data_IF_155525959370
#
_entry.id   IF_155525959370
#
_cell.length_a   1.000
_cell.length_b   1.000
_cell.length_c   1.000
_cell.angle_alpha   90.00
_cell.angle_beta   90.00
_cell.angle_gamma   90.00
#
_symmetry.space_group_name_H-M   'P 1'
#
loop_
_entity.id
_entity.type
_entity.pdbx_description
1 polymer ?
#
# COMPACT_ATOMS: atom_id res chain seq x y z
N UNK A 1 9.29 43.54 -10.88
CA UNK A 1 8.20 42.87 -10.63
C UNK A 1 7.65 42.09 -9.86
N UNK A 2 7.45 42.60 -8.40
CA UNK A 2 6.66 42.25 -7.07
C UNK A 2 5.34 41.90 -7.09
N UNK A 3 4.30 42.76 -7.55
CA UNK A 3 3.20 42.91 -8.14
C UNK A 3 2.39 42.01 -8.38
N UNK A 4 2.40 41.02 -9.37
CA UNK A 4 1.96 39.86 -9.82
C UNK A 4 2.00 38.51 -9.11
N UNK A 5 2.86 38.46 -8.53
CA UNK A 5 3.12 36.88 -7.66
C UNK A 5 2.00 37.37 -6.40
N UNK A 6 1.95 38.65 -5.68
CA UNK A 6 1.81 38.74 -4.26
C UNK A 6 0.14 38.61 -4.56
N UNK A 7 -0.48 39.68 -5.85
CA UNK A 7 -1.88 39.50 -6.50
C UNK A 7 -2.20 37.98 -6.78
N UNK A 8 -1.59 37.30 -7.41
CA UNK A 8 -1.58 35.49 -7.39
C UNK A 8 -1.82 35.13 -6.40
N UNK A 9 -0.92 35.13 -5.21
CA UNK A 9 -1.23 34.30 -4.07
C UNK A 9 -2.00 34.77 -3.09
N UNK A 10 -2.70 36.10 -3.32
CA UNK A 10 -3.76 36.44 -2.45
C UNK A 10 -5.18 35.74 -2.89
N UNK A 11 -5.27 35.59 -4.43
CA UNK A 11 -6.51 34.97 -5.13
C UNK A 11 -6.38 33.55 -4.99
N UNK A 12 -5.21 32.91 -4.73
CA UNK A 12 -5.23 31.77 -4.98
C UNK A 12 -5.63 31.48 -3.15
N UNK A 13 -5.48 32.51 -2.46
CA UNK A 13 -5.43 31.75 -0.83
C UNK A 13 -7.12 32.12 -0.86
N UNK A 14 -7.30 33.46 -1.28
CA UNK A 14 -8.99 33.34 -1.18
C UNK A 14 -9.71 32.67 -2.13
N UNK A 15 -9.67 31.77 -3.41
CA UNK A 15 -10.03 30.44 -3.44
C UNK A 15 -9.96 29.11 -3.08
N UNK A 16 -9.21 29.14 -2.31
CA UNK A 16 -8.68 28.34 -1.31
C UNK A 16 -9.93 28.42 -0.39
N UNK A 17 -9.73 29.35 0.20
CA UNK A 17 -10.85 29.75 1.89
C UNK A 17 -12.22 29.73 0.97
N UNK A 18 -12.55 29.95 0.16
CA UNK A 18 -13.69 29.68 -0.67
C UNK A 18 -14.88 28.44 -0.44
N UNK A 19 -13.08 27.28 -0.94
CA UNK A 19 -13.62 25.86 -0.57
C UNK A 19 -14.01 25.13 0.79
N UNK A 20 -13.59 25.76 1.94
CA UNK A 20 -13.88 25.70 3.04
C UNK A 20 -15.42 24.42 3.65
N UNK A 21 -16.38 25.20 2.87
CA UNK A 21 -17.15 24.27 3.10
C UNK A 21 -17.68 22.96 2.51
N UNK A 22 -17.22 23.11 1.47
CA UNK A 22 -16.56 21.66 0.96
C UNK A 22 -16.06 20.91 1.40
N UNK A 23 -14.67 21.26 1.98
CA UNK A 23 -14.11 20.42 2.80
C UNK A 23 -14.50 20.06 4.35
N UNK A 24 -15.04 20.86 4.84
CA UNK A 24 -16.00 20.53 5.98
C UNK A 24 -16.58 19.19 5.88
N UNK A 25 -17.13 19.14 4.51
CA UNK A 25 -18.31 18.18 4.57
C UNK A 25 -17.29 16.92 3.30
N UNK A 26 -16.22 17.05 2.90
CA UNK A 26 -15.57 16.26 2.62
C UNK A 26 -15.03 15.52 4.14
N UNK A 27 -14.56 15.90 5.01
CA UNK A 27 -13.79 15.44 6.19
C UNK A 27 -15.28 14.56 7.07
N UNK A 28 -16.19 15.43 6.91
CA UNK A 28 -17.91 14.77 7.47
C UNK A 28 -17.71 12.98 7.07
N UNK A 29 -18.08 13.61 5.68
CA UNK A 29 -17.99 12.38 4.79
C UNK A 29 -17.25 11.19 5.05
N UNK A 30 -15.91 11.76 5.14
CA UNK A 30 -14.77 10.75 5.31
C UNK A 30 -14.43 9.84 7.10
N UNK A 31 -15.14 10.66 7.78
CA UNK A 31 -15.09 9.95 9.17
C UNK A 31 -16.94 9.14 9.30
N UNK A 32 -17.23 9.31 8.14
CA UNK A 32 -18.91 8.30 8.46
C UNK A 32 -18.05 7.34 7.98
N UNK A 33 -17.61 7.19 6.52
CA UNK A 33 -16.83 6.29 5.75
C UNK A 33 -15.86 5.55 6.40
N UNK A 34 -14.85 5.99 7.85
CA UNK A 34 -14.40 5.50 8.69
C UNK A 34 -15.30 4.29 9.61
N UNK A 35 -16.57 5.17 9.91
CA UNK A 35 -17.79 4.38 10.94
C UNK A 35 -18.16 3.23 10.64
N UNK A 36 -18.58 3.30 8.95
CA UNK A 36 -18.96 2.34 8.04
C UNK A 36 -17.95 1.10 7.97
N UNK A 37 -16.76 1.46 7.59
CA UNK A 37 -16.04 0.24 7.43
C UNK A 37 -15.43 -0.25 8.55
N UNK A 38 -15.85 0.35 10.10
CA UNK A 38 -15.76 -0.96 10.83
C UNK A 38 -17.13 -1.81 11.21
N UNK A 39 -18.15 -1.97 10.50
CA UNK A 39 -19.03 -2.15 11.01
C UNK A 39 -19.36 -2.66 9.66
N UNK A 40 -18.75 -3.13 8.89
CA UNK A 40 -18.76 -3.79 7.72
C UNK A 40 -19.52 -5.17 7.42
N UNK A 41 -20.37 -5.96 6.81
CA UNK A 41 -20.12 -7.25 7.09
C UNK A 41 -20.35 -8.10 5.95
N UNK A 42 -20.30 -7.45 5.08
CA UNK A 42 -20.26 -7.90 3.39
C UNK A 42 -19.44 -7.36 2.26
N UNK A 43 -18.88 -8.15 1.47
CA UNK A 43 -18.20 -8.20 0.45
C UNK A 43 -18.74 -6.75 -0.88
N UNK A 44 -19.79 -6.72 -0.79
CA UNK A 44 -20.79 -6.23 -1.74
C UNK A 44 -20.88 -4.40 -0.91
N UNK A 45 -21.40 -4.71 0.10
CA UNK A 45 -21.46 -3.10 0.74
C UNK A 45 -20.02 -2.32 1.18
N UNK A 46 -18.92 -3.35 1.48
CA UNK A 46 -17.61 -3.06 1.09
C UNK A 46 -16.75 -2.48 0.12
N UNK A 47 -17.43 -2.91 -1.16
CA UNK A 47 -17.00 -2.27 -2.71
C UNK A 47 -17.60 -1.08 -3.12
N UNK A 48 -19.04 -1.15 -2.64
CA UNK A 48 -19.87 0.08 -2.28
C UNK A 48 -19.63 1.17 -1.79
N UNK A 49 -18.48 0.87 -1.08
CA UNK A 49 -17.79 1.93 0.44
C UNK A 49 -16.88 2.27 -0.36
N UNK A 50 -15.77 1.80 -0.75
CA UNK A 50 -14.60 1.97 -1.20
C UNK A 50 -15.18 2.85 -2.62
N UNK A 51 -16.02 2.42 -3.27
CA UNK A 51 -16.64 3.38 -4.70
C UNK A 51 -16.82 4.62 -4.50
N UNK A 52 -17.83 4.53 -3.26
CA UNK A 52 -17.68 5.75 -2.56
C UNK A 52 -16.99 7.02 -1.97
N UNK A 53 -15.87 6.40 -1.14
CA UNK A 53 -14.49 7.33 -0.75
C UNK A 53 -14.04 7.75 -2.07
N UNK A 54 -13.54 6.52 -2.90
CA UNK A 54 -13.15 7.15 -4.12
C UNK A 54 -13.75 8.29 -5.11
N UNK A 55 -14.84 8.06 -5.25
CA UNK A 55 -15.71 9.31 -5.68
C UNK A 55 -15.54 10.28 -5.17
N UNK A 56 -15.52 10.68 -3.26
CA UNK A 56 -15.91 11.71 -2.90
C UNK A 56 -13.88 12.19 -3.00
N UNK A 57 -12.91 11.36 -3.10
CA UNK A 57 -11.56 12.07 -3.11
C UNK A 57 -11.84 12.54 -4.15
N UNK A 58 -12.52 12.28 -5.75
CA UNK A 58 -12.23 12.75 -6.74
C UNK A 58 -12.91 14.21 -7.17
N UNK A 59 -14.21 14.00 -6.37
CA UNK A 59 -14.85 15.40 -6.23
C UNK A 59 -13.96 16.27 -5.35
N UNK A 60 -12.97 16.39 -4.17
CA UNK A 60 -12.88 17.16 -3.60
C UNK A 60 -11.67 17.17 -4.69
N UNK A 61 -10.63 16.40 -5.26
CA UNK A 61 -9.16 16.56 -6.04
C UNK A 61 -9.60 17.63 -7.40
N UNK A 62 -10.90 17.62 -7.76
CA UNK A 62 -10.84 18.35 -8.77
C UNK A 62 -11.40 20.05 -8.47
N UNK A 63 -12.20 19.79 -7.47
CA UNK A 63 -12.34 21.17 -6.72
C UNK A 63 -11.04 22.15 -5.66
N UNK A 64 -9.78 20.98 -5.29
CA UNK A 64 -8.65 21.73 -5.04
C UNK A 64 -7.74 22.25 -6.07
N UNK A 65 -8.04 21.13 -7.68
CA UNK A 65 -7.17 21.76 -8.86
C UNK A 65 -8.41 22.90 -9.74
N UNK A 66 -8.96 23.17 -9.22
CA UNK A 66 -9.41 24.77 -10.02
C UNK A 66 -9.58 25.38 -9.01
N UNK A 67 -8.79 25.41 -8.02
CA UNK A 67 -8.91 26.31 -7.05
C UNK A 67 -7.38 27.01 -7.11
N UNK A 68 -6.52 25.67 -7.13
CA UNK A 68 -4.95 25.89 -7.33
C UNK A 68 -4.35 26.16 -8.77
N UNK A 69 -5.37 26.04 -9.49
CA UNK A 69 -5.03 26.65 -10.78
C UNK A 69 -3.94 27.67 -11.11
N UNK A 70 -2.78 27.21 -11.51
CA UNK A 70 -1.45 28.15 -11.87
C UNK A 70 -0.90 28.66 -10.71
N UNK A 71 -1.15 27.71 -9.58
CA UNK A 71 -0.12 27.73 -8.35
C UNK A 71 0.79 26.50 -8.80
N UNK A 72 2.63 27.41 -8.94
CA UNK A 72 3.75 26.63 -8.65
C UNK A 72 4.30 26.65 -7.58
N UNK A 73 5.17 25.81 -7.71
CA UNK A 73 6.14 25.45 -6.59
C UNK A 73 6.50 26.37 -5.09
N UNK A 74 6.55 28.01 -5.81
CA UNK A 74 6.91 28.46 -5.01
C UNK A 74 5.95 29.38 -4.40
N UNK A 75 4.57 29.35 -4.92
CA UNK A 75 3.33 30.09 -4.62
C UNK A 75 2.45 28.93 -3.85
N UNK A 76 3.32 27.14 -3.77
CA UNK A 76 2.59 26.57 -2.59
C UNK A 76 3.53 26.91 -1.64
N UNK A 77 4.88 26.77 -1.58
CA UNK A 77 5.61 27.06 -0.17
C UNK A 77 4.98 28.42 0.44
N UNK A 78 4.97 29.15 -0.26
CA UNK A 78 4.41 30.90 0.42
C UNK A 78 3.12 30.54 0.81
N UNK A 79 2.52 30.01 0.59
CA UNK A 79 0.76 29.12 1.10
C UNK A 79 0.94 28.54 2.22
N UNK A 80 1.92 27.57 2.17
CA UNK A 80 2.59 26.90 3.65
C UNK A 80 2.62 27.61 4.78
N UNK A 81 3.94 28.88 4.04
CA UNK A 81 3.97 30.15 5.48
C UNK A 81 2.97 30.64 5.72
N UNK A 82 2.04 30.59 5.38
CA UNK A 82 1.10 31.47 5.74
C UNK A 82 0.11 30.87 6.46
N UNK A 83 0.24 29.77 6.60
CA UNK A 83 -1.11 28.76 7.32
C UNK A 83 -0.08 28.89 8.96
N UNK A 84 0.91 29.39 8.87
CA UNK A 84 1.46 29.69 10.23
C UNK A 84 0.68 30.46 11.14
N UNK A 85 0.22 31.15 10.51
CA UNK A 85 -0.27 32.46 10.86
C UNK A 85 -2.63 32.84 10.57
N UNK A 86 -2.16 31.54 9.81
CA UNK A 86 -3.76 31.63 9.15
C UNK A 86 -4.41 30.08 9.71
N UNK A 87 -5.17 30.29 11.00
CA UNK A 87 -6.10 28.36 11.30
C UNK A 87 -6.65 28.03 10.03
N UNK A 88 -7.43 28.96 9.73
CA UNK A 88 -8.75 28.48 8.31
C UNK A 88 -8.07 27.97 7.30
N UNK A 89 -6.56 28.75 6.85
CA UNK A 89 -6.15 27.99 5.78
C UNK A 89 -5.39 26.65 6.31
N UNK A 90 -4.61 27.06 7.06
CA UNK A 90 -4.21 25.72 7.71
C UNK A 90 -5.01 24.58 7.81
N UNK A 91 -6.47 24.45 8.15
CA UNK A 91 -7.20 23.37 8.00
C UNK A 91 -7.77 22.91 6.60
N UNK A 92 -7.72 24.12 5.29
CA UNK A 92 -7.57 23.48 4.39
C UNK A 92 -6.58 22.69 3.84
N UNK A 93 -5.52 23.25 4.17
CA UNK A 93 -3.77 22.68 3.89
C UNK A 93 -4.01 21.22 4.42
N UNK A 94 -4.79 20.99 5.40
CA UNK A 94 -4.50 19.40 6.38
C UNK A 94 -4.89 18.32 4.83
N UNK A 95 -6.14 19.03 4.02
CA UNK A 95 -6.35 17.44 3.62
C UNK A 95 -5.51 17.38 2.02
N UNK A 96 -4.50 18.61 1.73
CA UNK A 96 -3.14 17.72 1.53
C UNK A 96 -2.31 17.20 1.57
N UNK A 97 -2.66 16.69 2.80
CA UNK A 97 -1.29 15.54 3.42
C UNK A 97 -2.43 14.43 3.27
N UNK A 98 -1.72 13.29 2.78
CA UNK A 98 -2.38 12.08 2.86
C UNK A 98 -2.36 11.34 4.15
N UNK A 99 -3.29 11.17 4.85
CA UNK A 99 -3.85 9.90 5.88
C UNK A 99 -4.48 8.85 5.17
N UNK A 100 -3.01 7.83 5.62
CA UNK A 100 -3.52 6.71 5.03
C UNK A 100 -4.35 5.81 5.74
N UNK A 101 -4.56 6.38 7.24
CA UNK A 101 -5.71 5.38 8.20
C UNK A 101 -6.75 4.58 7.23
N UNK A 102 -7.16 5.40 6.19
CA UNK A 102 -8.33 5.39 5.50
C UNK A 102 -7.81 4.15 4.83
N UNK A 103 -7.12 3.72 3.65
CA UNK A 103 -6.49 2.79 3.06
C UNK A 103 -6.00 1.80 3.96
N UNK A 104 -5.53 1.98 4.86
CA UNK A 104 -5.31 1.01 6.26
C UNK A 104 -6.96 0.31 7.10
N UNK A 105 -7.75 1.11 6.83
CA UNK A 105 -8.79 0.35 7.77
C UNK A 105 -9.54 -0.32 6.53
N UNK A 106 -9.76 0.20 4.98
CA UNK A 106 -10.25 -0.85 3.81
C UNK A 106 -9.53 -2.10 3.69
N UNK A 107 -8.11 -1.97 4.21
CA UNK A 107 -7.27 -3.24 4.16
C UNK A 107 -7.65 -4.20 5.16
N UNK A 108 -7.90 -3.36 6.08
CA UNK A 108 -8.37 -4.54 7.92
C UNK A 108 -9.64 -4.51 6.91
N UNK A 109 -10.27 -4.32 7.17
CA UNK A 109 -11.76 -4.34 6.69
C UNK A 109 -11.98 -5.90 5.63
N UNK A 110 -11.35 -5.62 4.09
CA UNK A 110 -11.57 -6.82 3.28
C UNK A 110 -10.59 -7.84 3.86
N UNK A 111 -9.29 -7.45 4.86
CA UNK A 111 -8.55 -9.20 5.02
C UNK A 111 -9.75 -9.86 6.21
N UNK A 112 -10.72 -9.01 7.32
CA UNK A 112 -11.32 -9.65 8.20
C UNK A 112 -12.98 -10.29 7.18
N UNK A 113 -13.14 -9.46 6.18
CA UNK A 113 -14.26 -10.33 5.68
C UNK A 113 -13.75 -11.20 4.92
N UNK A 114 -12.54 -11.74 4.25
CA UNK A 114 -11.83 -12.67 3.45
C UNK A 114 -11.71 -13.74 4.33
N UNK A 115 -11.32 -13.38 5.68
CA UNK A 115 -11.37 -14.22 6.93
C UNK A 115 -12.65 -15.19 7.25
N UNK A 116 -13.67 -14.14 7.32
CA UNK A 116 -15.43 -14.38 7.57
C UNK A 116 -15.23 -15.32 6.65
N UNK A 117 -15.31 -15.34 5.42
CA UNK A 117 -15.40 -16.12 4.16
C UNK A 117 -14.38 -17.70 4.26
N UNK A 118 -13.36 -17.88 4.39
CA UNK A 118 -12.55 -18.44 4.74
C UNK A 118 -13.05 -19.23 5.91
N UNK A 119 -13.10 -18.71 7.08
CA UNK A 119 -13.70 -19.86 8.11
C UNK A 119 -15.29 -20.46 8.04
N UNK A 120 -16.17 -19.73 7.50
CA UNK A 120 -17.33 -20.66 7.46
C UNK A 120 -17.46 -21.53 6.26
N UNK A 121 -16.49 -21.99 5.59
CA UNK A 121 -16.32 -22.94 4.57
C UNK A 121 -15.57 -24.10 5.51
N UNK A 122 -15.17 -24.09 6.91
CA UNK A 122 -14.42 -25.33 7.39
C UNK A 122 -15.20 -25.60 8.56
N UNK A 123 -14.50 -27.03 8.98
CA UNK A 123 -14.88 -26.91 11.16
C UNK A 123 -14.19 -28.03 11.22
N UNK A 124 -13.88 -28.06 12.59
CA UNK A 124 -13.29 -28.93 13.50
C UNK A 124 -11.56 -28.61 13.45
N UNK A 125 -11.59 -29.59 13.27
CA UNK A 125 -9.79 -29.95 12.86
C UNK A 125 -9.42 -29.11 11.81
N UNK A 126 -9.82 -28.85 10.32
CA UNK A 126 -10.30 -28.24 9.41
C UNK A 126 -10.00 -26.49 9.82
N UNK A 127 -10.81 -26.01 10.27
CA UNK A 127 -10.80 -24.81 10.63
C UNK A 127 -10.08 -24.09 11.56
N UNK A 128 -9.09 -25.28 12.78
CA UNK A 128 -8.53 -24.98 13.91
C UNK A 128 -6.93 -25.03 12.35
N UNK A 129 -6.78 -26.13 11.42
CA UNK A 129 -5.35 -25.72 10.83
C UNK A 129 -5.32 -24.26 10.13
N UNK A 130 -6.51 -24.10 9.27
CA UNK A 130 -6.69 -22.79 8.76
C UNK A 130 -6.29 -21.42 9.85
N UNK A 131 -6.65 -21.60 10.65
CA UNK A 131 -6.22 -20.30 12.06
C UNK A 131 -5.15 -20.59 12.73
N UNK A 132 -4.49 -21.81 12.53
CA UNK A 132 -3.53 -21.80 12.88
C UNK A 132 -1.69 -21.17 12.30
N UNK A 133 -2.11 -21.59 10.69
CA UNK A 133 -1.54 -21.30 9.65
C UNK A 133 -1.92 -19.57 9.34
N UNK A 134 -3.05 -19.28 9.49
CA UNK A 134 -2.90 -18.00 9.13
C UNK A 134 -2.23 -16.94 10.36
N UNK A 135 -2.48 -17.25 11.54
CA UNK A 135 -1.59 -16.70 12.50
C UNK A 135 -0.24 -16.82 12.09
N UNK A 136 0.47 -18.05 12.09
CA UNK A 136 1.86 -17.94 11.55
C UNK A 136 1.92 -17.14 10.59
N UNK A 137 1.49 -16.94 9.74
CA UNK A 137 1.43 -16.05 8.44
C UNK A 137 1.47 -14.86 8.91
N UNK A 138 0.48 -14.29 9.56
CA UNK A 138 0.66 -13.14 10.16
C UNK A 138 2.13 -12.42 11.04
N UNK A 139 2.33 -13.38 11.96
CA UNK A 139 3.67 -13.19 13.01
C UNK A 139 4.86 -13.16 11.64
N UNK A 140 4.93 -13.76 10.31
CA UNK A 140 5.61 -13.15 9.18
C UNK A 140 5.64 -11.83 8.50
N UNK A 141 4.81 -11.23 8.97
CA UNK A 141 4.93 -9.55 8.53
C UNK A 141 5.67 -8.82 8.65
N UNK A 142 6.37 -8.54 9.52
CA UNK A 142 7.92 -7.84 9.59
C UNK A 142 8.31 -8.58 9.14
N UNK A 143 8.82 -9.69 9.13
CA UNK A 143 10.07 -10.30 8.25
C UNK A 143 9.53 -9.98 6.27
N UNK A 144 8.62 -10.36 6.15
CA UNK A 144 8.67 -10.07 4.49
C UNK A 144 8.86 -8.48 4.39
N UNK A 145 8.49 -7.71 4.92
CA UNK A 145 8.31 -6.25 4.85
C UNK A 145 10.07 -6.09 4.71
N UNK A 146 10.83 -6.70 5.95
CA UNK A 146 12.64 -6.71 5.82
C UNK A 146 12.78 -7.13 4.75
N UNK A 147 12.15 -8.40 4.14
CA UNK A 147 12.84 -9.20 2.97
C UNK A 147 12.70 -8.27 1.56
N UNK A 148 11.63 -7.60 1.55
CA UNK A 148 11.29 -6.62 0.52
C UNK A 148 12.06 -6.13 0.32
N UNK A 149 12.68 -5.36 1.37
CA UNK A 149 13.81 -4.06 1.44
C UNK A 149 15.07 -4.80 0.91
N UNK A 150 15.30 -6.03 1.53
CA UNK A 150 16.64 -6.72 0.88
C UNK A 150 16.56 -6.85 -0.50
N UNK A 151 15.38 -6.97 -1.19
CA UNK A 151 15.67 -7.29 -3.15
C UNK A 151 15.68 -6.61 -3.34
N UNK A 152 15.22 -5.22 -2.86
CA UNK A 152 15.31 -3.31 -3.33
C UNK A 152 16.99 -3.54 -3.67
N UNK A 153 17.73 -3.71 -2.49
CA UNK A 153 19.10 -3.92 -2.27
C UNK A 153 19.88 -4.32 -3.61
N UNK A 154 19.41 -5.56 -3.63
CA UNK A 154 19.72 -6.63 -4.41
C UNK A 154 19.78 -5.91 -6.06
N UNK A 155 18.13 -5.53 -6.07
CA UNK A 155 18.21 -5.12 -7.42
C UNK A 155 19.11 -3.51 -7.83
N UNK A 156 19.27 -3.25 -6.99
CA UNK A 156 20.05 -1.90 -7.14
C UNK A 156 21.61 -2.59 -7.43
N UNK A 157 22.34 -3.04 -6.62
CA UNK A 157 23.65 -4.27 -6.80
C UNK A 157 23.04 -4.32 -8.34
N UNK A 158 22.82 -5.12 -8.87
CA UNK A 158 22.12 -5.92 -10.05
C UNK A 158 22.21 -4.68 -10.93
N UNK A 159 21.60 -3.17 -10.98
CA UNK A 159 21.71 -2.50 -12.33
C UNK A 159 23.25 -2.07 -11.95
N UNK A 160 23.75 -1.84 -10.97
CA UNK A 160 25.12 -1.14 -10.65
C UNK A 160 26.44 -1.94 -11.00
N UNK A 161 26.01 -3.39 -10.92
CA UNK A 161 27.04 -4.32 -11.67
C UNK A 161 27.37 -3.93 -12.91
N UNK A 162 28.93 -4.00 -13.35
CA UNK A 162 29.40 -3.52 -14.61
C UNK A 162 30.14 -4.50 -14.95
N UNK A 163 30.07 -5.96 -14.38
CA UNK A 163 30.97 -6.95 -15.08
C UNK A 163 30.58 -8.43 -14.37
N UNK A 164 30.53 -9.66 -15.14
CA UNK A 164 29.96 -10.85 -15.20
C UNK A 164 30.40 -11.25 -13.65
N UNK A 165 31.01 -11.09 -13.35
CA UNK A 165 31.78 -11.74 -12.44
C UNK A 165 31.00 -11.22 -11.09
N UNK A 166 30.85 -9.86 -10.91
CA UNK A 166 30.11 -9.20 -9.95
C UNK A 166 28.50 -9.58 -9.96
N UNK A 167 27.96 -10.08 -11.22
CA UNK A 167 26.64 -10.37 -11.24
C UNK A 167 26.67 -11.98 -10.70
N UNK A 168 27.32 -12.93 -10.67
CA UNK A 168 27.54 -14.49 -10.40
C UNK A 168 27.73 -14.08 -8.96
N UNK A 169 28.74 -13.34 -8.46
CA UNK A 169 28.72 -12.79 -6.87
C UNK A 169 27.67 -12.59 -6.65
N UNK A 170 26.78 -11.97 -7.20
CA UNK A 170 25.30 -11.58 -6.38
C UNK A 170 24.15 -12.35 -6.44
N UNK A 171 24.39 -13.19 -7.53
CA UNK A 171 23.49 -14.37 -7.82
C UNK A 171 24.11 -15.67 -6.72
N UNK A 172 25.26 -15.34 -5.89
CA UNK A 172 25.50 -16.67 -5.18
C UNK A 172 25.08 -15.97 -3.94
N UNK A 173 24.62 -14.91 -3.53
CA UNK A 173 24.16 -13.88 -2.54
C UNK A 173 22.97 -14.04 -2.30
N UNK A 174 22.17 -14.04 -3.06
CA UNK A 174 20.77 -14.36 -3.27
C UNK A 174 19.94 -15.80 -3.48
N UNK A 175 21.29 -16.76 -3.61
CA UNK A 175 20.92 -18.13 -2.89
C UNK A 175 21.60 -18.46 -2.12
N UNK A 176 22.43 -18.06 -1.46
CA UNK A 176 22.34 -18.34 -0.14
C UNK A 176 21.43 -17.91 0.73
N UNK A 177 21.07 -16.78 0.39
CA UNK A 177 19.68 -16.38 1.64
C UNK A 177 18.69 -16.79 1.34
N UNK A 178 18.41 -17.11 -0.21
CA UNK A 178 16.84 -18.02 -0.40
C UNK A 178 17.32 -19.20 0.36
N UNK A 179 18.37 -19.99 0.60
CA UNK A 179 18.27 -21.27 1.38
C UNK A 179 17.63 -20.99 2.70
N UNK A 180 18.57 -20.12 2.89
CA UNK A 180 18.25 -19.73 4.95
C UNK A 180 17.04 -19.15 4.69
N UNK A 181 16.27 -18.03 3.97
CA UNK A 181 15.14 -17.80 4.08
C UNK A 181 14.02 -18.65 4.16
N UNK A 182 14.31 -19.83 3.25
CA UNK A 182 13.21 -21.24 2.74
C UNK A 182 13.13 -22.09 4.01
N UNK A 183 14.63 -22.56 4.23
CA UNK A 183 14.56 -23.40 5.70
C UNK A 183 13.92 -23.09 7.21
N UNK A 184 13.77 -21.43 7.18
CA UNK A 184 12.93 -20.45 8.45
C UNK A 184 11.51 -20.78 7.91
N UNK A 185 10.72 -20.46 7.00
CA UNK A 185 9.91 -20.20 6.24
C UNK A 185 9.05 -21.57 6.31
N UNK A 186 9.55 -22.19 6.08
CA UNK A 186 8.98 -24.56 6.29
C UNK A 186 9.26 -24.83 7.48
N UNK A 187 9.88 -23.74 8.53
CA UNK A 187 9.78 -24.40 9.72
C UNK A 187 9.19 -23.36 10.52
N UNK A 188 8.46 -22.51 10.06
CA UNK A 188 7.78 -21.87 10.92
C UNK A 188 5.79 -21.97 10.19
N UNK A 189 6.00 -22.37 8.88
CA UNK A 189 4.36 -22.43 8.02
C UNK A 189 4.54 -23.72 7.51
N UNK A 190 3.67 -24.10 8.11
CA UNK A 190 3.28 -25.72 7.61
C UNK A 190 1.91 -25.47 6.65
N UNK A 191 2.04 -25.99 5.37
CA UNK A 191 0.71 -25.90 4.54
C UNK A 191 0.01 -27.28 5.00
N UNK A 192 -1.43 -27.07 4.94
CA UNK A 192 -2.29 -28.09 5.59
C UNK A 192 -2.41 -29.40 4.65
N UNK A 193 -1.87 -30.21 4.78
CA UNK A 193 -1.92 -31.87 3.68
C UNK A 193 -3.39 -32.00 3.48
N UNK A 194 -4.35 -31.18 4.12
CA UNK A 194 -6.25 -31.79 3.77
C UNK A 194 -6.63 -30.64 2.44
N UNK A 195 -6.72 -31.24 1.31
CA UNK A 195 -7.21 -30.60 0.38
C UNK A 195 -7.95 -29.36 0.04
N UNK A 196 -8.86 -29.99 1.50
CA UNK A 196 -10.20 -28.82 1.59
C UNK A 196 -9.58 -27.63 2.00
N UNK A 197 -8.57 -27.27 3.20
CA UNK A 197 -8.12 -26.56 3.71
C UNK A 197 -6.89 -25.98 2.98
N UNK A 198 -6.29 -26.65 2.13
CA UNK A 198 -5.63 -26.16 0.86
C UNK A 198 -6.95 -25.19 -0.29
N UNK A 199 -7.49 -26.08 -0.60
CA UNK A 199 -7.95 -25.05 -1.47
C UNK A 199 -9.03 -23.95 -0.68
N UNK A 200 -9.54 -23.61 -0.14
CA UNK A 200 -10.02 -22.81 0.66
C UNK A 200 -8.66 -21.74 0.98
N UNK A 201 -7.77 -22.34 1.48
CA UNK A 201 -6.42 -21.13 1.42
C UNK A 201 -6.39 -20.72 -0.12
N UNK A 202 -6.42 -21.04 -1.49
CA UNK A 202 -5.98 -20.60 -2.15
C UNK A 202 -6.82 -20.00 -2.44
N UNK A 203 -8.30 -20.08 -2.23
CA UNK A 203 -9.47 -19.11 -2.94
C UNK A 203 -9.56 -18.01 -1.98
N UNK A 204 -8.92 -17.93 -0.62
CA UNK A 204 -8.64 -17.03 0.09
C UNK A 204 -7.75 -15.69 -0.54
N UNK A 205 -6.30 -16.43 -0.24
CA UNK A 205 -5.15 -15.52 -1.26
C UNK A 205 -5.43 -15.12 -2.56
N UNK A 206 -6.13 -15.72 -3.41
CA UNK A 206 -6.93 -15.05 -4.51
C UNK A 206 -7.86 -13.76 -4.62
N UNK A 207 -8.48 -14.00 -3.31
CA UNK A 207 -9.22 -12.13 -3.17
C UNK A 207 -8.44 -11.42 -2.22
N UNK A 208 -7.03 -11.56 -1.69
CA UNK A 208 -6.60 -11.06 -0.87
C UNK A 208 -5.07 -10.76 -1.41
N UNK A 209 -5.02 -10.34 -1.83
CA UNK A 209 -3.08 -9.73 -2.86
C UNK A 209 -2.61 -9.45 -2.10
N UNK A 210 -2.82 -8.70 -0.53
CA UNK A 210 -1.67 -8.51 -0.12
C UNK A 210 -1.18 -9.62 0.95
N UNK A 211 -2.05 -10.43 1.26
CA UNK A 211 -1.94 -11.92 1.66
C UNK A 211 -1.13 -12.47 1.12
N UNK A 212 -1.67 -12.48 -0.26
CA UNK A 212 -0.83 -13.50 -1.20
C UNK A 212 0.83 -12.61 -1.17
N UNK A 213 0.62 -11.54 -1.54
CA UNK A 213 1.61 -10.53 -1.52
C UNK A 213 3.20 -11.36 -0.29
N UNK A 214 2.41 -11.21 1.05
CA UNK A 214 3.19 -11.63 2.18
C UNK A 214 3.60 -13.30 1.97
N UNK A 215 3.07 -14.45 1.01
CA UNK A 215 3.55 -15.23 1.40
C UNK A 215 4.83 -15.51 0.05
N UNK A 216 4.42 -14.68 -1.45
CA UNK A 216 5.01 -13.99 -2.20
C UNK A 216 6.60 -13.80 -1.52
N UNK A 217 6.33 -12.58 -0.46
CA UNK A 217 8.00 -11.99 0.06
C UNK A 217 8.37 -13.63 0.44
N UNK A 218 8.19 -14.28 0.17
CA UNK A 218 9.64 -15.77 1.01
C UNK A 218 9.84 -16.54 -0.25
N UNK A 219 9.20 -16.28 -1.10
CA UNK A 219 9.46 -16.73 -2.79
C UNK A 219 11.12 -15.86 -3.33
N UNK A 220 12.33 -15.66 -2.48
CA UNK A 220 13.07 -14.88 -2.44
C UNK A 220 13.71 -14.79 -3.97
N UNK A 221 13.99 -16.03 -4.30
CA UNK A 221 14.84 -15.71 -5.52
C UNK A 221 14.16 -15.99 -6.55
N UNK A 222 13.15 -16.19 -6.53
CA UNK A 222 12.04 -16.04 -8.07
C UNK A 222 11.38 -14.61 -8.29
N UNK A 223 11.32 -13.70 -6.89
CA UNK A 223 11.26 -13.01 -7.18
C UNK A 223 12.15 -11.91 -7.74
N UNK A 224 13.79 -12.12 -7.93
CA UNK A 224 14.78 -11.50 -8.61
C UNK A 224 15.36 -12.10 -9.93
N UNK A 225 14.74 -12.92 -10.26
CA UNK A 225 15.35 -14.15 -11.31
C UNK A 225 15.39 -12.90 -12.87
N UNK A 226 14.30 -12.11 -13.05
CA UNK A 226 14.09 -11.55 -14.19
C UNK A 226 15.09 -10.32 -13.71
N UNK A 227 15.41 -10.01 -12.62
CA UNK A 227 16.22 -8.79 -12.58
C UNK A 227 17.83 -9.39 -12.72
N UNK A 228 18.22 -10.83 -12.68
CA UNK A 228 19.35 -11.42 -12.42
C UNK A 228 19.07 -11.55 -14.55
N UNK A 229 18.40 -11.94 -15.19
CA UNK A 229 18.26 -12.20 -16.51
C UNK A 229 19.09 -10.93 -17.06
N UNK A 230 18.07 -9.36 -16.94
CA UNK A 230 18.65 -8.56 -17.28
C UNK A 230 19.76 -8.04 -17.17
N UNK A 231 20.39 -7.93 -15.91
CA UNK A 231 21.69 -7.85 -15.55
C UNK A 231 23.11 -8.56 -16.30
N UNK A 232 22.60 -9.85 -16.65
CA UNK A 232 23.11 -10.62 -17.27
C UNK A 232 23.26 -10.04 -19.23
N UNK A 233 21.95 -10.27 -19.72
CA UNK A 233 21.79 -9.46 -20.64
C UNK A 233 22.49 -7.97 -21.46
N UNK A 234 22.43 -7.07 -20.40
CA UNK A 234 23.12 -6.00 -20.27
C UNK A 234 24.60 -6.21 -20.37
N UNK A 235 25.18 -7.05 -19.79
CA UNK A 235 26.64 -7.20 -19.87
C UNK A 235 26.93 -7.69 -21.26
N UNK A 236 26.42 -8.70 -21.44
CA UNK A 236 26.79 -9.53 -22.75
C UNK A 236 26.47 -8.46 -24.19
N UNK A 237 25.98 -7.36 -24.13
CA UNK A 237 25.84 -6.49 -24.70
C UNK A 237 27.06 -4.99 -24.89
N UNK A 238 27.70 -4.78 -23.82
CA UNK A 238 28.62 -4.24 -23.52
C UNK A 238 29.72 -4.32 -23.91
#
# INVERSE_FOLDING_TARGET
MPNDQQTTLTTIISALKQLRPQIMLFKESMQDFKKQLETVSEEDELTTLVQGIDQREKELNQLLQKAASGMDKTLFDAICQQCESDSELTEIMAVFHADNSLANLITTTRERLGEQTLYAKLSGDELQMAKDFMQRLKQLSSVAQLLDAQKELFRQRLKEAEDTQTVDEIENDILAQHEGITKVYNAIIFYPDNERVAQALVEYFETNPQRLALVQAFHFYDSLIQDLADAKTRLKRA
#
